data_IF_790679320361
#
_entry.id   IF_790679320361
#
_cell.length_a   1.000
_cell.length_b   1.000
_cell.length_c   1.000
_cell.angle_alpha   90.00
_cell.angle_beta   90.00
_cell.angle_gamma   90.00
#
_symmetry.space_group_name_H-M   'P 1'
#
loop_
_entity.id
_entity.type
_entity.pdbx_description
1 polymer ?
#
# COMPACT_ATOMS: atom_id res chain seq x y z
N UNK A 1 -23.46 -5.83 -13.63
CA UNK A 1 -22.28 -6.12 -13.06
C UNK A 1 -21.03 -5.94 -14.07
N UNK A 2 -19.97 -5.55 -13.53
CA UNK A 2 -19.04 -4.86 -14.39
C UNK A 2 -17.86 -5.52 -14.01
N UNK A 3 -17.68 -6.77 -15.41
CA UNK A 3 -16.53 -7.95 -15.50
C UNK A 3 -15.02 -7.20 -15.22
N UNK A 4 -14.92 -5.76 -15.02
CA UNK A 4 -14.07 -4.97 -14.88
C UNK A 4 -13.46 -5.44 -12.87
N UNK A 5 -14.50 -6.28 -12.14
CA UNK A 5 -14.46 -6.29 -11.02
C UNK A 5 -14.81 -7.35 -10.07
N UNK A 6 -14.08 -8.53 -10.78
CA UNK A 6 -14.31 -9.64 -10.15
C UNK A 6 -12.54 -10.29 -10.12
N UNK A 7 -12.32 -11.14 -8.90
CA UNK A 7 -11.14 -11.48 -9.41
C UNK A 7 -11.00 -12.78 -10.39
N UNK A 8 -11.87 -13.15 -11.62
CA UNK A 8 -11.55 -13.43 -12.30
C UNK A 8 -10.23 -13.06 -13.64
N UNK A 9 -10.39 -11.96 -13.55
CA UNK A 9 -9.35 -11.24 -14.79
C UNK A 9 -7.87 -11.76 -14.21
N UNK A 10 -8.05 -11.70 -12.91
CA UNK A 10 -6.65 -11.17 -11.75
C UNK A 10 -6.11 -13.02 -11.62
N UNK A 11 -6.78 -13.74 -11.43
CA UNK A 11 -6.66 -15.40 -11.47
C UNK A 11 -6.43 -16.29 -12.53
N UNK A 12 -6.87 -15.57 -13.49
CA UNK A 12 -6.86 -16.31 -14.81
C UNK A 12 -5.17 -15.85 -15.79
N UNK A 13 -4.78 -14.48 -14.71
CA UNK A 13 -3.40 -13.87 -15.34
C UNK A 13 -2.34 -14.79 -14.68
N UNK A 14 -2.47 -14.76 -13.54
CA UNK A 14 -0.99 -14.62 -12.53
C UNK A 14 -1.25 -16.51 -12.05
N UNK A 15 -2.37 -16.84 -12.02
CA UNK A 15 -2.35 -18.12 -10.85
C UNK A 15 -2.96 -17.92 -9.55
N UNK A 16 -3.98 -18.56 -9.06
CA UNK A 16 -4.39 -18.02 -7.37
C UNK A 16 -3.37 -17.88 -6.56
N UNK A 17 -1.92 -19.22 -7.00
CA UNK A 17 -1.06 -19.85 -6.22
C UNK A 17 0.08 -18.72 -6.65
N UNK A 18 0.02 -17.69 -7.51
CA UNK A 18 1.14 -17.02 -7.63
C UNK A 18 1.92 -16.40 -6.56
N UNK A 19 2.64 -16.52 -6.55
CA UNK A 19 4.09 -15.93 -5.21
C UNK A 19 4.88 -14.63 -5.38
N UNK A 20 4.85 -14.10 -6.24
CA UNK A 20 5.74 -12.56 -6.32
C UNK A 20 4.90 -11.29 -5.82
N UNK A 21 5.19 -10.17 -5.71
CA UNK A 21 5.40 -9.09 -5.13
C UNK A 21 4.05 -7.91 -5.85
N UNK A 22 2.88 -8.19 -5.53
CA UNK A 22 1.73 -8.12 -5.79
C UNK A 22 1.28 -6.58 -5.05
N UNK A 23 1.30 -5.44 -6.30
CA UNK A 23 1.16 -3.72 -5.59
C UNK A 23 -0.51 -3.91 -6.04
N UNK A 24 -1.33 -3.62 -5.39
CA UNK A 24 -2.66 -3.09 -5.15
C UNK A 24 -3.25 -1.68 -4.59
N UNK A 25 -4.09 -1.75 -4.39
CA UNK A 25 -5.33 -0.17 -4.24
C UNK A 25 -5.94 -0.99 -2.66
N UNK A 26 -5.63 -1.97 -2.02
CA UNK A 26 -6.31 -2.18 -1.31
C UNK A 26 -7.62 -3.06 -1.29
N UNK A 27 -8.41 -3.01 -2.74
CA UNK A 27 -9.35 -3.91 -2.98
C UNK A 27 -9.34 -5.30 -2.59
N UNK A 28 -10.02 -5.72 -1.60
CA UNK A 28 -10.12 -7.11 -0.63
C UNK A 28 -10.60 -8.10 -1.49
N UNK A 29 -10.60 -8.25 -2.93
CA UNK A 29 -10.74 -9.44 -4.12
C UNK A 29 -8.87 -9.82 -3.65
N UNK A 30 -7.82 -8.83 -3.96
CA UNK A 30 -6.75 -9.20 -3.89
C UNK A 30 -5.79 -9.93 -2.67
N UNK A 31 -6.63 -9.83 -1.37
CA UNK A 31 -5.95 -10.74 -0.22
C UNK A 31 -6.46 -12.26 -0.47
N UNK A 32 -7.16 -12.50 -1.47
CA UNK A 32 -7.06 -13.90 -1.64
C UNK A 32 -5.72 -14.63 -2.23
N UNK A 33 -4.88 -14.33 -3.34
CA UNK A 33 -3.47 -14.45 -3.49
C UNK A 33 -2.64 -14.48 -2.40
N UNK A 34 -3.03 -16.28 -1.88
CA UNK A 34 -1.97 -15.59 -0.16
C UNK A 34 -0.93 -15.94 -0.16
N UNK A 35 -0.04 -16.31 -1.39
CA UNK A 35 0.98 -17.04 -2.14
C UNK A 35 1.99 -15.57 -2.30
N UNK A 36 1.33 -14.83 -2.34
CA UNK A 36 1.91 -13.57 -3.21
C UNK A 36 2.69 -12.54 -1.83
N UNK A 37 3.45 -11.84 -2.34
CA UNK A 37 4.41 -11.01 -1.19
C UNK A 37 2.89 -9.57 -1.38
N UNK A 38 2.05 -8.82 -0.56
CA UNK A 38 1.48 -7.81 -0.83
C UNK A 38 2.02 -6.46 -0.89
N UNK A 39 1.87 -5.66 -1.18
CA UNK A 39 2.10 -4.25 -1.28
C UNK A 39 0.68 -2.97 -1.38
N UNK A 40 0.43 -2.62 -0.03
CA UNK A 40 -0.27 -1.29 -0.22
C UNK A 40 -0.07 -0.11 -1.49
N UNK A 41 -0.60 0.04 -2.84
CA UNK A 41 -0.39 1.41 -3.65
C UNK A 41 -0.24 2.77 -2.76
N UNK A 42 0.81 3.50 -2.41
CA UNK A 42 1.22 4.61 -1.43
C UNK A 42 0.08 5.75 -2.48
N UNK A 43 0.20 5.72 -3.93
CA UNK A 43 -0.09 6.68 -4.88
C UNK A 43 -1.83 6.80 -4.87
N UNK A 44 -3.12 5.40 -4.07
CA UNK A 44 -4.05 5.57 -3.54
C UNK A 44 -4.23 5.60 -1.76
N UNK A 45 -3.21 5.60 -0.80
CA UNK A 45 -2.94 5.76 0.60
C UNK A 45 -2.64 7.26 0.84
N UNK A 46 -1.88 8.05 -0.27
CA UNK A 46 -1.68 9.58 0.08
C UNK A 46 -2.65 10.17 -0.08
N UNK A 47 -3.92 10.39 -1.27
CA UNK A 47 -4.64 10.85 -1.84
C UNK A 47 -6.03 10.90 -0.71
N UNK A 48 -5.73 9.33 0.05
CA UNK A 48 -6.75 9.02 0.53
C UNK A 48 -6.90 10.02 2.03
N UNK A 49 -5.46 10.12 2.44
CA UNK A 49 -4.95 10.81 3.97
C UNK A 49 -5.38 12.42 2.83
N UNK A 50 -5.18 12.92 2.36
CA UNK A 50 -5.61 14.10 1.89
C UNK A 50 -7.27 14.60 2.35
N UNK A 51 -8.05 13.48 1.17
CA UNK A 51 -8.82 13.78 1.65
C UNK A 51 -9.46 14.15 2.49
N UNK A 52 -9.18 12.78 3.79
CA UNK A 52 -9.10 12.96 5.24
C UNK A 52 -8.95 14.54 5.96
N UNK A 53 -7.96 15.38 5.64
CA UNK A 53 -7.13 16.21 6.14
C UNK A 53 -8.33 17.26 5.54
N UNK A 54 -8.56 17.04 4.25
CA UNK A 54 -9.18 17.84 3.42
C UNK A 54 -10.52 18.61 4.64
N UNK A 55 -11.21 17.20 4.37
CA UNK A 55 -12.79 17.46 5.67
C UNK A 55 -12.33 17.57 6.91
N UNK A 56 -11.45 17.08 7.11
CA UNK A 56 -11.31 17.05 8.72
C UNK A 56 -11.13 18.67 9.44
N UNK A 57 -11.43 18.28 10.65
CA UNK A 57 -11.22 19.33 11.37
C UNK A 57 -10.52 18.80 13.20
N UNK A 58 -9.97 19.88 13.63
CA UNK A 58 -9.38 19.31 15.42
C UNK A 58 -8.25 18.69 15.19
N UNK A 59 -8.41 17.54 16.52
CA UNK A 59 -7.86 16.54 16.54
C UNK A 59 -8.07 15.11 15.84
N UNK A 60 -9.33 15.69 14.59
CA UNK A 60 -9.22 14.24 13.85
C UNK A 60 -8.46 14.46 12.81
N UNK A 61 -8.03 15.41 12.36
CA UNK A 61 -6.30 15.57 11.58
C UNK A 61 -5.18 15.26 12.07
N UNK A 62 -5.10 14.61 13.25
CA UNK A 62 -3.95 14.17 13.87
C UNK A 62 -3.52 12.47 13.12
N UNK A 63 -4.80 11.79 12.86
CA UNK A 63 -4.24 10.83 12.31
C UNK A 63 -4.11 10.37 10.73
N UNK A 64 -5.05 11.13 9.88
CA UNK A 64 -4.35 11.35 8.55
C UNK A 64 -2.97 11.77 8.49
N UNK A 65 -2.68 12.71 9.20
CA UNK A 65 -1.02 13.40 9.04
C UNK A 65 -0.27 12.47 9.19
N UNK A 66 -0.13 12.09 10.40
CA UNK A 66 0.63 10.54 10.95
C UNK A 66 0.86 9.79 10.00
N UNK A 67 -0.36 9.27 9.51
CA UNK A 67 -0.28 8.17 8.39
C UNK A 67 0.33 8.78 7.06
N UNK A 68 0.18 9.76 6.65
CA UNK A 68 1.16 10.37 5.75
C UNK A 68 2.33 10.75 6.17
N UNK A 69 2.34 11.03 6.84
CA UNK A 69 4.15 11.20 7.48
C UNK A 69 5.05 9.95 7.49
N UNK A 70 4.46 8.45 7.92
CA UNK A 70 5.06 7.74 8.12
C UNK A 70 4.95 6.67 6.69
N UNK A 71 3.97 7.38 5.52
CA UNK A 71 4.13 6.98 4.25
C UNK A 71 5.07 7.92 3.52
N UNK A 72 5.49 8.90 3.81
CA UNK A 72 6.26 9.81 3.39
C UNK A 72 7.79 9.39 3.31
N UNK A 73 7.92 9.34 4.67
CA UNK A 73 9.10 8.78 5.38
C UNK A 73 9.85 7.75 4.31
N UNK A 74 8.70 6.24 3.97
CA UNK A 74 8.83 5.56 3.57
C UNK A 74 9.80 5.44 2.21
N UNK A 75 9.12 6.83 1.25
CA UNK A 75 9.66 7.28 -0.12
C UNK A 75 11.30 7.68 0.33
N UNK A 76 10.99 8.60 1.21
CA UNK A 76 12.73 8.85 1.82
C UNK A 76 13.38 8.19 2.18
N UNK A 77 12.97 6.81 2.81
CA UNK A 77 14.01 5.99 2.75
C UNK A 77 14.65 4.73 1.84
N UNK A 78 13.86 4.58 0.96
CA UNK A 78 13.72 4.61 -0.22
C UNK A 78 14.98 5.39 -1.19
N UNK A 79 14.82 6.38 -0.85
CA UNK A 79 15.26 7.58 -1.95
C UNK A 79 16.86 7.31 -1.39
N UNK A 80 16.99 7.75 0.33
CA UNK A 80 18.54 7.66 0.33
C UNK A 80 19.21 6.25 0.00
N UNK A 81 18.41 4.85 0.24
CA UNK A 81 19.06 3.65 -0.05
C UNK A 81 19.24 4.12 -1.93
N UNK A 82 18.58 4.66 -2.76
CA UNK A 82 18.85 4.92 -4.15
C UNK A 82 20.01 5.34 -4.33
N UNK A 83 20.58 6.75 -3.51
CA UNK A 83 21.55 7.52 -3.54
C UNK A 83 22.89 6.87 -2.64
N UNK A 84 22.35 5.49 -2.39
CA UNK A 84 23.66 5.20 -1.72
C UNK A 84 23.94 5.37 0.04
N UNK A 85 23.54 6.31 0.56
CA UNK A 85 23.43 6.67 1.79
C UNK A 85 22.92 6.01 2.84
N UNK A 86 22.12 4.90 2.51
CA UNK A 86 21.67 3.58 3.32
C UNK A 86 21.49 2.19 2.52
N UNK A 87 22.21 1.41 3.72
CA UNK A 87 22.47 -0.07 3.25
C UNK A 87 21.20 -0.15 2.87
N UNK A 88 20.84 -1.55 2.28
CA UNK A 88 19.71 -2.41 2.04
C UNK A 88 19.57 -3.16 3.40
N UNK A 89 20.35 -3.44 4.46
CA UNK A 89 19.73 -3.58 5.96
C UNK A 89 19.22 -2.84 6.53
N UNK A 90 20.20 -1.32 6.50
CA UNK A 90 19.12 -0.20 7.25
C UNK A 90 18.04 0.07 6.71
N UNK A 91 17.92 -0.28 5.53
CA UNK A 91 16.38 0.28 4.82
C UNK A 91 15.62 -1.07 5.44
N UNK A 92 15.59 -2.81 5.48
CA UNK A 92 15.04 -3.38 6.42
C UNK A 92 14.53 -3.10 8.06
N UNK A 93 15.85 -2.54 8.40
CA UNK A 93 15.40 -1.96 9.92
C UNK A 93 14.44 -1.02 9.72
N UNK A 94 14.49 0.01 9.08
CA UNK A 94 13.73 1.09 8.99
C UNK A 94 11.92 0.82 8.70
N UNK A 95 11.89 -0.02 7.65
CA UNK A 95 10.38 -0.58 7.37
C UNK A 95 9.75 -1.37 8.14
N UNK A 96 10.59 -1.95 9.07
CA UNK A 96 10.19 -2.78 10.43
C UNK A 96 9.44 -1.40 11.87
N UNK A 97 10.75 -0.32 11.40
CA UNK A 97 10.37 0.84 12.51
C UNK A 97 8.93 1.36 12.02
N UNK A 98 9.15 1.92 10.41
CA UNK A 98 7.90 1.91 10.00
C UNK A 98 6.40 1.73 10.39
N UNK A 99 6.59 0.12 10.04
CA UNK A 99 5.10 -1.03 10.38
C UNK A 99 5.20 -0.62 11.89
N UNK A 100 5.96 -0.72 12.61
CA UNK A 100 5.50 -0.76 14.01
C UNK A 100 4.64 0.90 14.23
N UNK A 101 5.52 2.04 14.29
CA UNK A 101 4.61 3.00 13.87
C UNK A 101 3.55 3.51 13.87
N UNK A 102 3.12 2.29 12.85
CA UNK A 102 1.77 3.10 11.86
C UNK A 102 0.87 1.63 12.74
N UNK A 103 1.24 0.71 13.62
CA UNK A 103 0.54 0.13 14.30
C UNK A 103 0.13 0.77 15.64
N UNK A 104 1.22 1.11 16.06
CA UNK A 104 0.94 2.56 17.25
C UNK A 104 -0.40 3.34 16.74
N UNK A 105 -0.39 4.02 16.00
CA UNK A 105 -1.00 4.91 14.95
C UNK A 105 -2.52 4.45 15.24
N UNK A 106 -2.80 3.21 14.47
CA UNK A 106 -3.64 2.62 14.14
C UNK A 106 -4.57 2.03 15.23
N UNK A 107 -3.93 1.78 16.29
CA UNK A 107 -4.65 1.45 17.74
C UNK A 107 -5.32 2.47 18.24
N UNK A 108 -5.19 4.03 17.68
CA UNK A 108 -5.61 5.23 18.48
C UNK A 108 -6.12 5.79 17.38
N UNK A 109 -7.61 5.12 16.57
CA UNK A 109 -7.88 6.61 16.21
C UNK A 109 -8.75 7.41 16.53
N UNK A 110 -8.88 8.57 16.58
CA UNK A 110 -9.45 10.03 17.39
C UNK A 110 -11.04 9.40 16.95
N UNK A 111 -12.23 9.58 17.70
CA UNK A 111 -13.34 9.24 17.25
C UNK A 111 -13.72 9.81 15.87
N UNK A 112 -13.72 9.62 14.57
CA UNK A 112 -14.08 9.83 13.69
C UNK A 112 -14.63 8.97 12.77
N UNK A 113 -15.42 8.28 12.26
CA UNK A 113 -15.65 7.24 11.79
C UNK A 113 -15.12 7.10 10.30
N UNK A 114 -14.64 8.42 9.45
CA UNK A 114 -13.47 8.42 8.43
C UNK A 114 -12.54 7.98 8.95
N UNK A 115 -12.01 8.51 10.12
CA UNK A 115 -10.64 7.82 10.51
C UNK A 115 -10.46 5.89 11.18
N UNK A 116 -11.90 6.01 11.21
CA UNK A 116 -11.44 4.24 11.93
C UNK A 116 -11.69 3.67 11.12
N UNK A 117 -12.54 3.56 10.04
CA UNK A 117 -12.69 3.44 8.57
C UNK A 117 -11.06 2.85 8.37
N UNK A 118 -10.30 4.01 8.01
CA UNK A 118 -9.01 4.11 7.33
C UNK A 118 -7.65 3.10 8.27
N UNK A 119 -8.15 3.12 9.61
CA UNK A 119 -7.66 2.73 10.93
C UNK A 119 -7.40 1.15 10.39
N UNK A 120 -9.00 0.65 10.57
CA UNK A 120 -9.34 -0.48 10.16
C UNK A 120 -8.89 -1.41 8.96
N UNK A 121 -8.68 -0.19 7.98
CA UNK A 121 -7.81 -0.83 6.52
C UNK A 121 -6.71 -0.72 6.95
N UNK A 122 -5.76 -0.06 7.32
CA UNK A 122 -4.10 0.27 7.36
C UNK A 122 -3.60 -1.01 8.40
N UNK A 123 -4.88 -1.15 9.51
CA UNK A 123 -4.17 -2.56 10.67
C UNK A 123 -4.81 -3.81 9.88
N UNK A 124 -5.36 -3.95 9.26
CA UNK A 124 -5.44 -5.30 8.46
C UNK A 124 -4.72 -5.20 7.25
N UNK A 125 -3.65 -4.41 6.88
CA UNK A 125 -2.51 -4.36 5.74
C UNK A 125 -1.35 -3.92 6.28
N UNK A 126 -0.86 -3.65 7.52
CA UNK A 126 0.44 -3.35 8.31
C UNK A 126 1.56 -4.09 7.67
N UNK A 127 1.14 -5.35 7.35
CA UNK A 127 2.55 -5.82 6.99
C UNK A 127 2.69 -5.62 5.54
N UNK A 128 1.66 -5.12 4.82
CA UNK A 128 1.94 -4.94 3.13
C UNK A 128 1.78 -3.39 2.95
N UNK A 129 2.35 -2.16 4.19
CA UNK A 129 2.47 -1.01 3.61
C UNK A 129 4.12 -0.60 3.11
N UNK A 130 4.59 -1.66 3.56
CA UNK A 130 6.39 -0.90 3.44
C UNK A 130 6.99 -2.24 2.95
N UNK A 131 6.49 -3.27 2.49
CA UNK A 131 7.47 -4.33 1.77
C UNK A 131 8.14 -4.10 0.43
N UNK A 132 8.15 -2.42 -0.14
CA UNK A 132 9.04 -2.07 -1.16
C UNK A 132 10.41 -1.64 -0.54
N UNK A 133 10.40 -1.78 0.55
CA UNK A 133 11.58 -1.23 2.08
C UNK A 133 12.13 -2.88 2.14
N UNK A 134 11.19 -3.57 2.11
CA UNK A 134 12.13 -5.58 2.07
C UNK A 134 12.91 -5.70 1.43
N UNK A 135 12.34 -5.41 -0.30
CA UNK A 135 12.46 -5.75 -1.42
C UNK A 135 13.07 -5.03 -2.47
N UNK A 136 14.62 -5.09 -2.47
CA UNK A 136 14.94 -3.19 -3.16
C UNK A 136 14.23 -3.96 -4.82
N UNK A 137 13.67 -3.06 -5.43
CA UNK A 137 13.45 -3.34 -7.10
C UNK A 137 11.49 -3.87 -7.15
N UNK A 138 10.89 -3.87 -5.76
CA UNK A 138 9.86 -3.52 -5.72
C UNK A 138 9.46 -1.91 -5.57
N UNK A 139 8.58 -1.82 -6.31
CA UNK A 139 7.44 -0.76 -6.63
C UNK A 139 6.61 -0.28 -5.47
N UNK A 140 6.79 0.74 -4.72
CA UNK A 140 5.48 1.27 -3.48
C UNK A 140 4.11 1.56 -3.90
N UNK A 141 4.14 1.69 -5.36
CA UNK A 141 3.16 2.21 -6.34
C UNK A 141 2.35 0.60 -7.36
N UNK A 142 1.58 0.91 -7.73
CA UNK A 142 0.57 -0.07 -8.95
C UNK A 142 1.59 -0.17 -10.26
N UNK A 143 2.37 0.72 -10.39
CA UNK A 143 2.91 1.29 -11.46
C UNK A 143 3.29 0.14 -12.51
N UNK A 144 4.19 -1.08 -11.97
CA UNK A 144 4.58 -1.92 -12.32
C UNK A 144 3.33 -3.28 -12.98
N UNK A 145 2.00 -3.54 -11.25
CA UNK A 145 1.45 -4.04 -11.93
C UNK A 145 0.59 -3.76 -13.12
N UNK A 146 -0.01 -1.95 -13.44
CA UNK A 146 -0.38 -1.62 -13.98
C UNK A 146 0.19 -1.93 -15.06
N UNK A 147 1.76 -1.77 -16.04
CA UNK A 147 2.26 -2.00 -16.78
C UNK A 147 2.15 -3.51 -17.43
N UNK A 148 2.50 -4.51 -16.09
CA UNK A 148 2.40 -5.72 -16.54
C UNK A 148 0.69 -6.16 -17.06
N UNK A 149 0.07 -5.70 -16.71
CA UNK A 149 -1.63 -5.99 -16.81
C UNK A 149 -2.19 -5.57 -18.26
N UNK A 150 -1.27 -4.15 -19.08
CA UNK A 150 -1.46 -3.25 -19.80
C UNK A 150 -1.81 -4.12 -21.22
N UNK A 151 -0.54 -5.08 -21.83
CA UNK A 151 -0.78 -5.83 -22.68
C UNK A 151 -1.96 -6.72 -22.74
N UNK A 152 -2.54 -7.83 -21.85
CA UNK A 152 -3.46 -8.61 -21.44
C UNK A 152 -5.01 -7.61 -21.30
N UNK A 153 -4.95 -6.42 -21.25
CA UNK A 153 -6.10 -5.64 -20.98
C UNK A 153 -6.38 -4.64 -22.51
N UNK A 154 -5.63 -4.52 -23.11
CA UNK A 154 -5.51 -4.01 -24.27
C UNK A 154 -5.41 -4.95 -25.52
N UNK A 155 -5.15 -5.83 -25.64
CA UNK A 155 -5.59 -7.44 -25.83
C UNK A 155 -6.94 -7.72 -26.17
N UNK A 156 -7.67 -7.21 -25.02
CA UNK A 156 -9.12 -7.84 -24.75
C UNK A 156 -10.55 -7.09 -25.43
N UNK A 157 -9.76 -5.53 -25.75
CA UNK A 157 -10.63 -4.55 -26.57
C UNK A 157 -10.98 -4.81 -28.41
N UNK A 158 -10.83 -6.47 -28.59
CA UNK A 158 -11.13 -6.46 -30.15
C UNK A 158 -12.89 -7.29 -29.81
#
# INVERSE_FOLDING_TARGET
>A
MDATRSIGPAERLLGIDWSGIFGHDGWAVYDKFTSATHQQCFAHLLPRCDSLIEIGTGGALAFPRGVKDLLLAGFEYRNRFRSDEMTAHGMKVMAGRLTMKMWKLVGHPEKHAANERFAKFLENHLNDLFTFLHHPGADATNWRGEQAIRPAVVNRKV
#
